data_IF_776633769453
#
_entry.id   IF_776633769453
#
_cell.length_a   1.000
_cell.length_b   1.000
_cell.length_c   1.000
_cell.angle_alpha   90.00
_cell.angle_beta   90.00
_cell.angle_gamma   90.00
#
_symmetry.space_group_name_H-M   'P 1'
#
loop_
_entity.id
_entity.type
_entity.pdbx_description
1 polymer ?
#
# COMPACT_ATOMS: atom_id res chain seq x y z
N UNK A 1 -21.49 10.46 -7.17
CA UNK A 1 -20.48 10.28 -7.98
C UNK A 1 -19.63 9.23 -7.21
N UNK A 2 -19.08 8.01 -7.38
CA UNK A 2 -18.11 7.51 -6.75
C UNK A 2 -16.46 8.31 -7.29
N UNK A 3 -15.42 8.67 -6.42
CA UNK A 3 -14.67 8.91 -6.56
C UNK A 3 -13.78 8.41 -7.41
N UNK A 4 -13.03 8.55 -8.14
CA UNK A 4 -11.84 7.53 -8.93
C UNK A 4 -11.09 8.02 -7.78
N UNK A 5 -9.98 7.18 -7.38
CA UNK A 5 -8.68 7.59 -6.38
C UNK A 5 -7.41 7.61 -7.65
N UNK A 6 -6.63 8.80 -7.21
CA UNK A 6 -5.69 9.16 -7.92
C UNK A 6 -4.43 7.66 -8.05
N UNK A 7 -4.27 7.14 -9.19
CA UNK A 7 -3.20 5.82 -9.22
C UNK A 7 -1.53 6.57 -9.19
N UNK A 8 -0.94 6.09 -8.32
CA UNK A 8 1.00 6.30 -8.06
C UNK A 8 1.40 4.91 -8.22
N UNK A 9 2.75 4.95 -9.12
CA UNK A 9 3.55 3.74 -9.35
C UNK A 9 4.98 4.44 -9.48
N UNK A 10 5.84 4.23 -8.23
CA UNK A 10 7.56 4.22 -8.69
C UNK A 10 7.73 3.38 -9.19
N UNK A 11 8.10 3.41 -10.67
CA UNK A 11 9.03 2.91 -11.70
C UNK A 11 10.62 3.62 -11.59
N UNK A 12 11.24 2.24 -11.34
CA UNK A 12 12.90 1.82 -12.10
C UNK A 12 13.42 1.05 -12.56
N UNK A 13 14.20 1.15 -13.49
CA UNK A 13 15.11 -0.02 -14.38
C UNK A 13 15.89 -0.88 -13.16
N UNK A 14 16.03 -0.57 -12.08
CA UNK A 14 16.90 -1.62 -11.63
C UNK A 14 15.96 -1.55 -10.19
N UNK A 15 15.39 -2.89 -9.44
CA UNK A 15 15.74 -3.89 -8.41
C UNK A 15 16.97 -3.22 -7.34
N UNK A 16 16.12 -2.96 -6.09
CA UNK A 16 16.91 -2.68 -4.90
C UNK A 16 16.98 -1.49 -5.04
N UNK A 17 16.71 -0.55 -5.67
CA UNK A 17 16.62 1.18 -5.29
C UNK A 17 15.58 1.61 -4.31
N UNK A 18 15.34 1.14 -4.02
CA UNK A 18 14.20 1.79 -2.50
C UNK A 18 12.80 1.36 -3.29
N UNK A 19 12.27 1.41 -4.04
CA UNK A 19 10.96 1.23 -4.57
C UNK A 19 10.40 1.33 -3.26
N UNK A 20 10.04 0.28 -2.53
CA UNK A 20 8.78 -0.41 -2.02
C UNK A 20 9.12 0.81 -0.89
N UNK A 21 10.48 1.06 0.06
CA UNK A 21 10.76 2.00 1.00
C UNK A 21 10.08 3.32 0.41
N UNK A 22 10.23 3.22 -0.63
CA UNK A 22 9.70 4.97 -0.92
C UNK A 22 8.04 5.03 -1.30
N UNK A 23 7.16 3.69 -1.68
CA UNK A 23 6.09 4.02 -1.30
C UNK A 23 5.62 3.62 -0.63
N UNK A 24 5.79 3.17 0.98
CA UNK A 24 5.74 2.45 2.01
C UNK A 24 5.32 4.23 2.87
N UNK A 25 7.03 5.41 2.61
CA UNK A 25 6.86 6.17 2.95
C UNK A 25 5.65 7.40 2.62
N UNK A 26 5.96 7.56 1.14
CA UNK A 26 4.95 8.27 1.13
C UNK A 26 3.21 7.91 0.82
N UNK A 27 3.11 6.93 1.39
CA UNK A 27 1.86 6.31 1.34
C UNK A 27 1.45 6.94 3.12
N UNK A 28 2.48 6.55 4.10
CA UNK A 28 2.37 6.86 5.54
C UNK A 28 2.14 8.80 5.57
N UNK A 29 3.27 9.55 4.71
CA UNK A 29 3.09 10.58 5.02
C UNK A 29 1.85 11.04 4.28
N UNK A 30 1.25 10.86 3.35
CA UNK A 30 -0.31 11.35 2.84
C UNK A 30 -1.64 10.33 3.42
N UNK A 31 -1.35 9.48 3.98
CA UNK A 31 -2.13 9.13 5.34
C UNK A 31 -2.09 9.58 6.53
N UNK A 32 -1.13 9.75 7.26
CA UNK A 32 -1.27 9.91 8.84
C UNK A 32 -1.02 11.52 8.66
N UNK A 33 -0.20 11.96 8.11
CA UNK A 33 0.45 13.70 8.06
C UNK A 33 -0.51 14.49 7.22
N UNK A 34 -1.16 14.14 5.94
CA UNK A 34 -2.40 14.63 4.85
C UNK A 34 -3.58 14.34 5.35
N UNK A 35 -3.87 13.56 6.21
CA UNK A 35 -5.36 12.98 6.08
C UNK A 35 -6.04 12.38 5.09
N UNK A 36 -5.38 11.78 4.11
CA UNK A 36 -5.53 11.34 2.65
C UNK A 36 -6.31 9.63 3.06
N UNK A 37 -7.14 9.44 2.92
CA UNK A 37 -7.56 8.04 2.85
C UNK A 37 -6.26 7.34 1.43
N UNK A 38 -5.34 6.39 1.84
CA UNK A 38 -4.78 5.93 1.23
C UNK A 38 -4.60 4.52 1.18
N UNK A 39 -4.58 3.24 0.04
CA UNK A 39 -4.24 2.08 -0.25
C UNK A 39 -3.05 1.90 -0.99
N UNK A 40 -2.47 0.77 -0.57
CA UNK A 40 -1.21 0.08 -1.26
C UNK A 40 -1.54 -0.94 -1.91
N UNK A 41 -1.33 -1.11 -3.04
CA UNK A 41 -1.60 -2.64 -3.98
C UNK A 41 -0.04 -3.27 -4.32
N UNK A 42 0.70 -4.62 -3.16
CA UNK A 42 1.80 -5.06 -3.36
C UNK A 42 1.90 -6.05 -4.80
N UNK A 43 2.73 -5.55 -5.28
CA UNK A 43 2.32 -6.38 -6.88
C UNK A 43 3.92 -6.72 -6.60
N UNK A 44 4.56 -7.09 -6.06
CA UNK A 44 5.74 -7.61 -6.01
C UNK A 44 5.73 -8.74 -6.04
N UNK A 45 5.31 -9.72 -6.20
CA UNK A 45 5.07 -10.89 -6.87
C UNK A 45 6.56 -11.68 -6.69
N UNK A 46 6.72 -12.34 -6.65
CA UNK A 46 6.50 -13.66 -5.41
C UNK A 46 6.77 -12.79 -4.31
N UNK A 47 7.66 -11.65 -4.37
CA UNK A 47 8.32 -10.98 -2.84
C UNK A 47 7.33 -10.59 -1.91
N UNK A 48 6.39 -9.85 -2.26
CA UNK A 48 5.28 -8.80 -1.58
C UNK A 48 5.98 -8.14 -0.04
N UNK A 49 6.87 -7.44 -0.88
CA UNK A 49 8.14 -6.82 0.17
C UNK A 49 7.08 -6.25 0.95
N UNK A 50 6.28 -5.12 1.60
CA UNK A 50 5.59 -4.41 2.08
C UNK A 50 4.38 -5.39 2.62
N UNK A 51 3.92 -6.59 1.97
CA UNK A 51 2.69 -6.90 2.81
C UNK A 51 3.53 -8.21 4.12
N UNK A 52 4.72 -8.17 3.47
CA UNK A 52 5.27 -9.11 4.41
C UNK A 52 6.29 -8.30 5.36
N UNK A 53 6.67 -7.29 4.94
CA UNK A 53 7.14 -6.41 6.13
C UNK A 53 5.71 -6.15 7.06
N UNK A 54 4.10 -6.03 6.81
CA UNK A 54 3.59 -6.09 7.32
C UNK A 54 3.07 -6.92 8.43
N UNK A 55 3.56 -8.13 7.83
CA UNK A 55 2.88 -9.24 8.30
C UNK A 55 4.07 -9.83 9.48
N UNK A 56 5.40 -9.55 9.56
CA UNK A 56 6.37 -9.34 10.53
C UNK A 56 6.06 -8.48 11.54
N UNK A 57 5.63 -7.29 11.09
CA UNK A 57 5.34 -6.02 12.08
C UNK A 57 3.84 -6.42 13.16
N UNK A 58 3.14 -7.04 12.44
CA UNK A 58 1.87 -7.76 13.22
C UNK A 58 2.72 -8.55 14.39
N UNK A 59 3.40 -9.40 14.04
CA UNK A 59 3.73 -10.67 14.52
C UNK A 59 4.99 -9.93 15.78
N UNK A 60 5.23 -9.40 15.29
CA UNK A 60 6.42 -8.42 16.42
C UNK A 60 5.34 -7.64 17.50
N UNK A 61 4.73 -7.07 17.08
CA UNK A 61 3.08 -6.59 17.97
C UNK A 61 2.91 -7.20 19.11
N UNK A 62 2.24 -8.86 18.00
CA UNK A 62 1.38 -9.84 19.08
C UNK A 62 2.55 -10.03 20.67
N UNK A 63 3.67 -10.55 20.53
CA UNK A 63 5.11 -10.95 21.26
C UNK A 63 5.26 -10.14 21.96
N UNK A 64 5.01 -8.62 21.99
CA UNK A 64 5.58 -7.98 22.66
C UNK A 64 4.74 -6.78 23.46
N UNK A 65 4.79 -6.51 24.69
CA UNK A 65 3.68 -5.72 25.60
C UNK A 65 4.33 -4.84 25.35
N UNK A 66 5.00 -4.74 25.47
CA UNK A 66 5.89 -2.85 25.03
C UNK A 66 5.28 -2.47 24.11
N UNK A 67 5.81 -3.18 22.70
CA UNK A 67 4.76 -2.91 21.30
C UNK A 67 3.46 -2.64 21.52
N UNK A 68 2.53 -3.51 21.83
CA UNK A 68 1.30 -3.33 22.24
C UNK A 68 0.94 -1.73 22.72
N UNK A 69 1.44 -1.82 24.05
CA UNK A 69 1.54 -0.50 24.71
C UNK A 69 1.93 0.80 23.40
N UNK A 70 3.24 0.75 22.46
CA UNK A 70 3.25 1.31 21.73
C UNK A 70 2.26 2.05 20.94
N UNK A 71 1.74 0.78 20.31
CA UNK A 71 0.65 0.61 19.18
C UNK A 71 -0.37 1.46 19.86
N UNK A 72 -1.01 1.09 20.91
CA UNK A 72 -2.36 1.54 21.36
C UNK A 72 -2.12 3.53 21.59
N UNK A 73 -0.96 3.87 22.27
CA UNK A 73 -0.75 5.12 22.40
C UNK A 73 -0.85 5.59 20.92
N UNK A 74 0.19 5.40 20.06
CA UNK A 74 0.22 5.55 18.76
C UNK A 74 -1.41 5.67 18.12
N UNK A 75 -2.48 4.76 18.50
CA UNK A 75 -3.81 4.82 17.82
C UNK A 75 -4.45 5.83 18.62
N UNK A 76 -3.99 6.52 19.73
CA UNK A 76 -4.60 7.51 20.16
C UNK A 76 -4.69 8.65 20.06
N UNK A 77 -3.02 8.71 19.68
CA UNK A 77 -2.41 10.13 19.18
C UNK A 77 -3.14 10.08 17.73
N UNK A 78 -3.47 9.53 16.61
CA UNK A 78 -3.14 9.64 15.50
C UNK A 78 -4.89 9.23 14.98
N UNK A 79 -5.54 8.91 16.27
CA UNK A 79 -7.05 8.29 15.53
C UNK A 79 -7.76 7.40 14.50
N UNK A 80 -6.48 7.19 13.52
CA UNK A 80 -6.32 6.85 11.81
C UNK A 80 -6.75 5.54 12.11
N UNK A 81 -6.84 4.73 11.40
CA UNK A 81 -6.21 3.48 11.12
C UNK A 81 -5.79 2.87 10.19
N UNK A 82 -4.38 1.89 10.10
CA UNK A 82 -3.30 2.17 9.25
C UNK A 82 -4.30 1.53 7.79
N UNK A 83 -3.41 2.22 6.91
CA UNK A 83 -3.65 2.24 5.45
C UNK A 83 -3.65 0.74 5.35
N UNK A 84 -4.84 -0.08 3.92
CA UNK A 84 -4.88 -1.21 3.78
C UNK A 84 -3.64 -1.83 2.82
N UNK A 85 -3.47 -2.41 2.80
CA UNK A 85 -2.01 -3.55 1.59
C UNK A 85 -2.82 -4.26 1.10
N UNK A 86 -2.76 -4.32 -0.19
CA UNK A 86 -3.43 -5.46 -1.04
C UNK A 86 -2.54 -6.35 -1.59
N UNK A 87 -2.62 -7.37 -1.44
CA UNK A 87 -1.64 -8.32 -2.18
C UNK A 87 -1.63 -8.74 -3.51
N UNK A 88 -1.49 -8.54 -4.57
CA UNK A 88 -1.99 -8.74 -5.86
C UNK A 88 -0.30 -8.93 -6.89
N UNK A 89 -0.67 -9.60 -8.39
CA UNK A 89 0.06 -9.82 -9.53
C UNK A 89 0.24 -8.15 -10.03
N UNK A 90 0.91 -7.93 -11.03
CA UNK A 90 0.87 -6.27 -11.75
C UNK A 90 -0.10 -6.75 -12.69
N UNK A 91 -0.68 -7.90 -13.74
CA UNK A 91 -1.57 -8.10 -14.46
C UNK A 91 -3.08 -7.86 -13.74
N UNK A 92 -3.25 -8.31 -12.39
CA UNK A 92 -4.90 -8.33 -11.39
C UNK A 92 -4.58 -7.37 -10.62
N UNK A 93 -3.54 -5.93 -10.53
CA UNK A 93 -3.47 -4.98 -9.45
C UNK A 93 -4.68 -4.07 -9.78
N UNK A 94 -5.38 -3.87 -10.82
CA UNK A 94 -5.96 -2.79 -11.01
C UNK A 94 -7.64 -3.61 -10.31
N UNK A 95 -8.06 -4.91 -11.01
CA UNK A 95 -9.06 -5.94 -10.70
C UNK A 95 -9.31 -6.04 -9.16
N UNK A 96 -8.08 -6.43 -8.49
CA UNK A 96 -7.53 -6.67 -7.47
C UNK A 96 -7.97 -5.36 -6.49
N UNK A 97 -7.55 -4.50 -6.81
CA UNK A 97 -8.21 -2.81 -5.94
C UNK A 97 -9.55 -2.57 -5.94
N UNK A 98 -10.04 -2.90 -7.62
CA UNK A 98 -11.63 -2.60 -7.31
C UNK A 98 -12.43 -3.70 -6.45
N UNK A 99 -12.13 -4.75 -7.01
CA UNK A 99 -12.56 -5.73 -6.17
C UNK A 99 -13.01 -5.55 -4.12
N UNK A 100 -11.30 -5.03 -4.03
CA UNK A 100 -11.45 -4.68 -2.80
C UNK A 100 -12.09 -3.27 -2.02
N UNK A 101 -12.37 -2.50 -3.20
CA UNK A 101 -12.79 -1.22 -2.99
C UNK A 101 -14.74 -1.68 -2.75
N UNK A 102 -15.19 -2.34 -3.90
CA UNK A 102 -16.65 -3.25 -3.78
C UNK A 102 -16.78 -3.94 -2.64
N UNK A 103 -16.04 -4.62 -2.17
CA UNK A 103 -16.07 -5.67 -1.11
C UNK A 103 -15.63 -4.77 0.28
N UNK A 104 -15.31 -3.65 0.77
CA UNK A 104 -15.16 -3.66 1.62
C UNK A 104 -15.79 -1.90 2.14
N UNK A 105 -16.52 -1.34 0.81
CA UNK A 105 -16.97 -0.71 0.66
C UNK A 105 -15.92 0.88 1.16
N UNK A 106 -15.11 0.72 0.42
CA UNK A 106 -13.78 1.34 0.63
C UNK A 106 -14.04 2.37 -0.64
N UNK A 107 -13.10 3.53 0.67
CA UNK A 107 -13.08 5.10 -0.69
C UNK A 107 -11.76 5.37 -0.08
N UNK A 108 -11.18 5.70 -1.51
CA UNK A 108 -9.60 6.12 -1.47
C UNK A 108 -9.11 7.42 -2.30
N UNK A 109 -8.57 8.44 -1.99
CA UNK A 109 -7.98 9.60 -2.54
C UNK A 109 -6.54 8.90 -3.07
N UNK A 110 -5.93 8.08 -2.70
CA UNK A 110 -4.64 7.80 -3.37
C UNK A 110 -4.67 6.49 -3.28
N UNK A 111 -4.09 5.99 -4.39
CA UNK A 111 -3.88 4.45 -4.25
C UNK A 111 -2.38 3.98 -5.02
N UNK A 112 -1.45 3.79 -3.91
CA UNK A 112 -0.06 3.58 -4.77
C UNK A 112 0.61 1.88 -5.16
N UNK A 113 0.91 1.76 -6.37
CA UNK A 113 1.38 0.46 -6.60
C UNK A 113 2.54 0.19 -6.44
N UNK A 114 3.19 -0.94 -5.35
CA UNK A 114 4.68 -1.28 -5.58
C UNK A 114 4.74 -2.40 -6.67
N UNK A 115 5.32 -2.13 -7.74
CA UNK A 115 5.96 -2.32 -8.56
C UNK A 115 7.33 -3.48 -8.62
N UNK A 116 7.10 -4.78 -9.28
CA UNK A 116 8.46 -5.20 -9.44
C UNK A 116 9.67 -4.95 -10.10
N UNK A 117 10.96 -5.11 -9.91
CA UNK A 117 12.35 -4.63 -10.13
C UNK A 117 12.58 -5.11 -11.33
N UNK A 118 12.35 -4.23 -12.49
CA UNK A 118 12.80 -4.76 -14.21
C UNK A 118 11.31 -5.82 -14.72
N UNK A 119 11.35 -5.14 -16.09
CA UNK A 119 10.69 -5.99 -17.10
C UNK A 119 9.16 -6.54 -16.57
N UNK A 120 8.59 -6.54 -15.42
CA UNK A 120 7.42 -6.92 -15.20
C UNK A 120 6.57 -6.42 -14.69
N UNK A 121 6.66 -4.54 -15.01
CA UNK A 121 5.72 -3.94 -15.22
C UNK A 121 4.60 -3.95 -16.75
N UNK A 122 5.17 -4.74 -17.58
CA UNK A 122 4.57 -4.95 -19.20
C UNK A 122 3.34 -5.37 -18.75
N UNK A 123 2.41 -5.76 -17.36
CA UNK A 123 1.14 -6.69 -16.97
C UNK A 123 0.52 -5.68 -16.50
N UNK A 124 0.79 -4.54 -16.16
CA UNK A 124 -0.24 -2.91 -15.83
C UNK A 124 -0.15 -2.56 -16.58
N UNK A 125 -1.64 -2.03 -16.59
CA UNK A 125 -2.61 -0.93 -17.52
C UNK A 125 -2.75 -0.08 -16.42
N UNK A 126 -2.14 0.91 -15.99
CA UNK A 126 -2.91 2.12 -15.26
C UNK A 126 -2.98 3.46 -16.77
N UNK A 127 -4.23 3.32 -16.92
CA UNK A 127 -5.06 4.11 -17.65
C UNK A 127 -4.02 5.29 -17.13
N UNK A 128 -3.32 6.12 -17.64
CA UNK A 128 -2.45 7.52 -17.87
C UNK A 128 -4.15 8.95 -18.04
N UNK A 129 -4.25 9.64 -17.55
CA UNK A 129 -4.62 10.63 -17.31
C UNK A 129 -4.19 11.59 -19.26
N UNK A 130 -5.15 11.24 -19.79
CA UNK A 130 -4.88 12.70 -20.73
C UNK A 130 -5.02 13.80 -20.36
#
# INVERSE_FOLDING_TARGET
>A
MKKEPLLIAFASQKGGVGKSAFTVLVASILHYQKGLKVGVVDCDSPQHSISRMRDRDIESVQESDFLKVALYRQHEQIRKRSYPVIKSNPEKAIEDLYRYIEEQDAVFDVVLFDLPGTSAAKGLSIPFPQ
#
